data_IF_303877441517
#
_entry.id   IF_303877441517
#
_cell.length_a   1.000
_cell.length_b   1.000
_cell.length_c   1.000
_cell.angle_alpha   90.00
_cell.angle_beta   90.00
_cell.angle_gamma   90.00
#
_symmetry.space_group_name_H-M   'P 1'
#
loop_
_entity.id
_entity.type
_entity.pdbx_description
1 polymer ?
#
# COMPACT_ATOMS: atom_id res chain seq x y z
N UNK A 1 58.52 16.95 38.38
CA UNK A 1 57.78 17.48 37.18
C UNK A 1 56.91 16.93 35.97
N UNK A 2 55.86 17.23 36.85
CA UNK A 2 54.72 16.03 36.36
C UNK A 2 53.94 17.04 35.30
N UNK A 3 53.78 16.16 34.59
CA UNK A 3 52.52 17.73 33.11
C UNK A 3 51.31 16.33 32.93
N UNK A 4 50.67 17.15 33.14
CA UNK A 4 48.92 16.79 33.63
C UNK A 4 48.77 16.71 32.15
N UNK A 5 48.02 15.77 31.39
CA UNK A 5 47.32 15.81 29.94
C UNK A 5 45.88 15.90 30.96
N UNK A 6 45.51 17.27 30.00
CA UNK A 6 43.56 16.88 30.46
C UNK A 6 42.71 16.16 28.82
N UNK A 7 42.05 15.39 29.38
CA UNK A 7 41.26 14.45 28.32
C UNK A 7 40.12 15.77 27.81
N UNK A 8 39.53 16.13 26.85
CA UNK A 8 38.56 16.75 26.31
C UNK A 8 37.68 16.41 25.83
N UNK A 9 36.56 15.74 26.59
CA UNK A 9 35.27 15.25 26.46
C UNK A 9 34.30 16.19 25.25
N UNK A 10 34.65 15.79 24.15
CA UNK A 10 33.33 16.61 22.76
C UNK A 10 32.23 15.58 23.01
N UNK A 11 31.34 16.74 23.41
CA UNK A 11 30.14 15.79 23.83
C UNK A 11 29.38 16.43 21.83
N UNK A 12 28.83 15.11 21.17
CA UNK A 12 28.48 15.25 20.03
C UNK A 12 26.80 15.37 20.50
N UNK A 13 26.20 16.87 20.18
CA UNK A 13 25.14 16.96 20.14
C UNK A 13 24.46 16.52 19.17
N UNK A 14 22.93 15.49 19.31
CA UNK A 14 22.39 14.93 18.28
C UNK A 14 21.31 16.25 17.97
N UNK A 15 21.37 17.06 17.01
CA UNK A 15 20.43 17.73 16.32
C UNK A 15 19.29 17.15 15.41
N UNK A 16 18.05 16.77 15.89
CA UNK A 16 17.03 17.02 16.13
C UNK A 16 16.48 17.52 14.76
N UNK A 17 16.29 17.46 13.49
CA UNK A 17 15.95 18.42 12.38
C UNK A 17 14.52 17.53 12.47
N UNK A 18 13.32 18.62 12.95
CA UNK A 18 12.20 18.37 13.16
C UNK A 18 11.70 19.40 11.63
N UNK A 19 11.82 18.76 10.42
CA UNK A 19 10.75 19.82 9.48
C UNK A 19 9.43 19.82 10.12
N UNK A 20 9.08 21.27 10.35
CA UNK A 20 8.22 21.86 10.04
C UNK A 20 7.42 22.05 9.31
N UNK A 21 6.73 21.38 8.32
CA UNK A 21 5.96 21.97 6.96
C UNK A 21 4.84 22.94 7.79
N UNK A 22 4.54 24.07 7.25
CA UNK A 22 3.89 25.18 8.08
C UNK A 22 2.69 24.99 6.80
N UNK A 23 1.57 24.10 6.89
CA UNK A 23 0.50 23.88 6.08
C UNK A 23 -0.36 25.71 6.63
N UNK A 24 -0.81 26.38 5.71
CA UNK A 24 -1.87 27.19 6.09
C UNK A 24 -3.30 26.94 5.47
N UNK A 25 -3.73 26.61 6.83
CA UNK A 25 -4.86 26.14 6.89
C UNK A 25 -6.11 26.94 6.06
N UNK A 26 -6.39 26.20 5.05
CA UNK A 26 -7.48 27.32 4.28
C UNK A 26 -8.88 26.38 4.50
N UNK A 27 -9.78 27.02 5.74
CA UNK A 27 -10.84 26.38 6.37
C UNK A 27 -12.04 26.13 4.60
N UNK A 28 -11.80 24.88 4.40
CA UNK A 28 -13.39 24.60 3.26
C UNK A 28 -14.04 24.08 4.51
N UNK A 29 -15.02 24.69 4.13
CA UNK A 29 -16.26 24.09 5.07
C UNK A 29 -16.74 23.55 4.24
N UNK A 30 -16.99 21.87 4.42
CA UNK A 30 -17.60 21.04 4.28
C UNK A 30 -19.00 20.55 4.77
N UNK A 31 -19.89 21.39 3.62
CA UNK A 31 -21.41 21.12 3.69
C UNK A 31 -21.52 19.65 2.96
N UNK A 32 -21.83 18.75 3.90
CA UNK A 32 -22.64 17.54 3.19
C UNK A 32 -22.09 16.19 3.69
N UNK A 33 -23.03 16.70 5.28
CA UNK A 33 -22.70 15.04 6.07
C UNK A 33 -23.94 13.85 5.50
N UNK A 34 -23.87 13.39 4.75
CA UNK A 34 -24.30 12.31 4.38
C UNK A 34 -23.66 11.30 5.81
N UNK A 35 -24.52 10.52 6.35
CA UNK A 35 -24.63 9.39 7.44
C UNK A 35 -23.81 8.35 6.89
N UNK A 36 -22.46 8.30 7.77
CA UNK A 36 -21.56 7.53 7.44
C UNK A 36 -21.56 5.97 7.80
N UNK A 37 -21.98 4.88 7.39
CA UNK A 37 -22.03 3.29 7.43
C UNK A 37 -20.99 3.09 8.78
N UNK A 38 -21.06 2.83 9.74
CA UNK A 38 -20.49 2.70 10.83
C UNK A 38 -20.57 1.25 11.38
N UNK A 39 -19.40 0.28 10.48
CA UNK A 39 -19.43 -1.13 10.92
C UNK A 39 -18.91 -1.57 12.05
N UNK A 40 -19.71 -1.98 13.04
CA UNK A 40 -18.76 -2.69 14.51
C UNK A 40 -18.01 -4.12 14.11
N UNK A 41 -17.42 -3.78 14.46
CA UNK A 41 -16.11 -5.29 14.25
C UNK A 41 -16.62 -5.96 15.48
N UNK A 42 -17.34 -6.79 15.87
CA UNK A 42 -17.34 -7.68 17.11
C UNK A 42 -16.20 -8.48 16.90
N UNK A 43 -15.75 -9.03 17.81
CA UNK A 43 -14.76 -9.93 17.75
C UNK A 43 -15.47 -11.49 17.54
N UNK A 44 -15.81 -11.62 16.45
CA UNK A 44 -16.57 -12.80 16.09
C UNK A 44 -14.89 -13.73 15.10
N UNK A 45 -14.59 -15.14 15.39
CA UNK A 45 -13.66 -15.52 15.09
C UNK A 45 -13.32 -15.57 13.50
N UNK A 46 -12.11 -15.48 13.23
CA UNK A 46 -11.78 -14.72 12.10
C UNK A 46 -12.21 -15.93 11.03
N UNK A 47 -13.31 -15.51 10.35
CA UNK A 47 -13.68 -16.15 8.87
C UNK A 47 -12.70 -16.15 8.25
N UNK A 48 -12.19 -18.12 7.25
CA UNK A 48 -10.93 -17.69 6.53
C UNK A 48 -11.62 -17.11 5.49
N UNK A 49 -10.62 -16.21 5.28
CA UNK A 49 -10.92 -15.21 3.77
C UNK A 49 -10.63 -16.07 2.61
N UNK A 50 -10.26 -17.25 2.51
CA UNK A 50 -9.65 -17.93 1.38
C UNK A 50 -11.28 -19.00 1.41
N UNK A 51 -12.15 -18.63 1.70
CA UNK A 51 -13.32 -19.95 1.72
C UNK A 51 -13.62 -19.21 0.18
N UNK A 52 -13.09 -20.38 -0.71
CA UNK A 52 -13.35 -20.79 -2.27
C UNK A 52 -15.27 -20.97 -2.08
N UNK A 53 -15.04 -19.86 -2.77
CA UNK A 53 -16.81 -19.97 -3.28
C UNK A 53 -17.23 -20.72 -4.49
N UNK A 54 -17.45 -21.92 -4.43
CA UNK A 54 -17.44 -22.63 -6.07
C UNK A 54 -18.14 -21.94 -6.33
N UNK A 55 -17.74 -21.49 -7.63
CA UNK A 55 -18.99 -21.39 -9.08
C UNK A 55 -19.39 -19.97 -9.13
N UNK A 56 -18.36 -18.92 -8.41
CA UNK A 56 -18.18 -17.61 -9.05
C UNK A 56 -17.64 -17.43 -10.42
N UNK A 57 -17.97 -16.89 -11.18
CA UNK A 57 -16.98 -16.51 -12.22
C UNK A 57 -16.19 -15.25 -12.46
N UNK A 58 -15.08 -15.20 -12.62
CA UNK A 58 -14.39 -14.28 -12.67
C UNK A 58 -14.56 -13.02 -13.69
N UNK A 59 -15.16 -12.23 -13.19
CA UNK A 59 -15.73 -10.88 -14.21
C UNK A 59 -14.58 -10.75 -15.25
N UNK A 60 -15.03 -10.66 -16.81
CA UNK A 60 -14.50 -10.27 -17.38
C UNK A 60 -14.19 -8.99 -17.86
N UNK A 61 -12.91 -8.90 -17.61
CA UNK A 61 -12.21 -7.11 -17.83
C UNK A 61 -11.65 -7.06 -18.79
N UNK A 62 -12.40 -6.31 -19.82
CA UNK A 62 -11.70 -6.11 -21.01
C UNK A 62 -11.56 -4.58 -21.11
N UNK A 63 -10.61 -4.62 -21.62
CA UNK A 63 -9.99 -3.21 -22.43
C UNK A 63 -10.81 -2.44 -23.32
N UNK A 64 -11.26 -1.59 -23.23
CA UNK A 64 -12.75 -1.03 -24.27
C UNK A 64 -11.71 0.11 -24.48
N UNK A 65 -10.98 0.56 -25.15
CA UNK A 65 -10.93 2.20 -24.82
C UNK A 65 -11.61 3.57 -25.53
N UNK A 66 -11.97 4.37 -24.57
CA UNK A 66 -12.87 5.57 -25.03
C UNK A 66 -14.09 4.81 -24.91
N UNK A 67 -14.46 3.32 -24.35
CA UNK A 67 -16.16 3.53 -23.71
C UNK A 67 -16.42 2.86 -22.26
N UNK A 68 -15.37 3.23 -21.32
CA UNK A 68 -15.60 3.75 -20.25
C UNK A 68 -16.02 4.89 -19.43
N UNK A 69 -16.80 4.98 -18.37
CA UNK A 69 -17.20 5.77 -17.78
C UNK A 69 -16.28 7.04 -17.16
N UNK A 70 -15.14 6.20 -16.88
CA UNK A 70 -13.76 7.11 -16.82
C UNK A 70 -13.28 7.95 -17.25
N UNK A 71 -13.65 7.90 -18.67
CA UNK A 71 -13.49 9.04 -19.82
C UNK A 71 -14.41 10.65 -19.80
N UNK A 72 -15.23 10.20 -19.47
CA UNK A 72 -16.46 11.29 -18.99
C UNK A 72 -16.80 12.44 -17.72
N UNK A 73 -16.13 10.94 -17.04
CA UNK A 73 -16.69 11.84 -15.78
C UNK A 73 -15.22 11.13 -14.56
N UNK A 74 -15.20 11.69 -13.47
CA UNK A 74 -14.16 11.64 -12.10
C UNK A 74 -15.02 10.67 -11.59
N UNK A 75 -13.94 9.56 -10.95
CA UNK A 75 -14.37 8.88 -9.89
C UNK A 75 -15.12 9.13 -9.01
N UNK A 76 -15.60 8.78 -7.81
CA UNK A 76 -16.75 8.93 -6.64
C UNK A 76 -15.60 9.08 -5.97
N UNK A 77 -15.31 9.64 -4.74
CA UNK A 77 -14.26 9.54 -3.38
C UNK A 77 -15.45 9.23 -2.36
N UNK A 78 -14.96 8.05 -1.09
CA UNK A 78 -15.86 7.57 -0.01
C UNK A 78 -15.12 7.25 1.00
N UNK A 79 -15.61 7.42 2.30
CA UNK A 79 -14.82 7.28 3.56
C UNK A 79 -15.92 6.48 4.14
N UNK A 80 -15.19 5.44 4.03
CA UNK A 80 -15.54 4.18 5.21
C UNK A 80 -14.88 4.10 7.06
N UNK A 81 -15.42 4.42 8.02
CA UNK A 81 -14.95 4.30 9.05
C UNK A 81 -15.62 3.06 9.96
N UNK A 82 -14.52 2.03 10.03
CA UNK A 82 -14.62 1.05 11.04
C UNK A 82 -13.73 1.36 12.33
N UNK A 83 -14.71 1.20 13.19
CA UNK A 83 -14.21 1.28 14.89
C UNK A 83 -13.44 0.37 14.93
N UNK A 84 -12.04 0.71 15.78
CA UNK A 84 -10.76 0.11 16.20
C UNK A 84 -10.21 0.94 17.06
N UNK A 85 -10.28 0.49 18.42
CA UNK A 85 -9.75 1.18 19.74
C UNK A 85 -8.70 1.10 18.92
N UNK A 86 -7.89 0.78 18.30
CA UNK A 86 -5.70 0.79 18.14
C UNK A 86 -5.78 2.13 17.28
N UNK A 87 -6.72 2.58 16.48
CA UNK A 87 -6.66 3.37 15.80
C UNK A 87 -7.20 5.10 16.21
N UNK A 88 -6.24 6.39 16.37
CA UNK A 88 -6.71 7.64 16.50
C UNK A 88 -8.01 8.17 16.61
N UNK A 89 -8.37 7.97 17.52
CA UNK A 89 -9.89 8.79 17.87
C UNK A 89 -10.57 7.32 17.72
N UNK A 90 -10.37 6.28 17.71
CA UNK A 90 -11.18 5.19 17.76
C UNK A 90 -11.47 4.51 16.67
N UNK A 91 -11.53 5.16 15.32
CA UNK A 91 -11.79 4.86 13.64
C UNK A 91 -10.69 4.67 13.23
N UNK A 92 -10.61 3.82 12.21
CA UNK A 92 -9.74 3.52 10.98
C UNK A 92 -10.72 3.67 9.60
N UNK A 93 -10.34 4.91 9.06
CA UNK A 93 -11.04 5.17 7.61
C UNK A 93 -10.19 4.15 6.66
N UNK A 94 -11.20 3.91 5.89
CA UNK A 94 -10.58 3.49 4.49
C UNK A 94 -11.35 4.62 3.11
N UNK A 95 -10.24 4.92 2.60
CA UNK A 95 -11.11 5.74 1.58
C UNK A 95 -10.76 4.95 -0.18
N UNK A 96 -12.07 5.18 -0.56
CA UNK A 96 -12.34 4.40 -1.75
C UNK A 96 -12.73 5.39 -2.50
N UNK A 97 -12.04 5.62 -3.84
CA UNK A 97 -12.72 5.62 -4.78
C UNK A 97 -13.02 4.79 -5.81
N UNK A 98 -14.68 4.98 -6.43
CA UNK A 98 -15.15 3.96 -7.56
C UNK A 98 -15.15 4.45 -8.92
N UNK A 99 -14.78 4.12 -9.54
CA UNK A 99 -14.56 4.34 -10.55
C UNK A 99 -16.76 5.28 -11.16
N UNK A 100 -16.42 5.65 -12.41
CA UNK A 100 -17.80 6.25 -12.33
C UNK A 100 -18.29 5.61 -13.31
N UNK A 101 -19.67 5.19 -12.77
CA UNK A 101 -20.56 4.19 -12.96
C UNK A 101 -21.72 3.71 -12.48
N UNK A 102 -22.64 3.10 -12.82
CA UNK A 102 -23.67 2.83 -11.87
C UNK A 102 -23.64 1.39 -11.21
N UNK A 103 -22.51 1.06 -11.31
CA UNK A 103 -21.80 -0.82 -10.94
C UNK A 103 -20.27 -0.95 -11.00
N UNK A 104 -19.60 -1.08 -9.83
CA UNK A 104 -18.53 -1.57 -9.71
C UNK A 104 -18.46 -3.10 -9.57
N UNK A 105 -19.42 -3.57 -9.60
CA UNK A 105 -19.65 -5.30 -9.85
C UNK A 105 -18.46 -5.88 -10.67
N UNK A 106 -17.56 -6.30 -10.06
CA UNK A 106 -16.06 -7.44 -10.42
C UNK A 106 -15.64 -6.74 -10.91
N UNK A 107 -15.34 -5.26 -10.82
CA UNK A 107 -14.20 -5.00 -11.64
C UNK A 107 -12.57 -4.84 -10.20
N UNK A 108 -11.36 -4.63 -11.07
CA UNK A 108 -10.23 -5.03 -10.24
C UNK A 108 -10.28 -3.94 -9.10
N UNK A 109 -9.60 -4.72 -7.96
CA UNK A 109 -9.48 -3.18 -6.64
C UNK A 109 -7.31 -3.52 -6.62
N UNK A 110 -7.21 -2.39 -6.42
CA UNK A 110 -6.03 -1.44 -5.89
C UNK A 110 -6.31 -1.21 -4.84
N UNK A 111 -5.54 -1.77 -3.40
CA UNK A 111 -5.23 -1.56 -2.30
C UNK A 111 -4.12 -0.90 -1.97
N UNK A 112 -3.89 0.75 -1.48
CA UNK A 112 -3.36 1.56 -1.60
C UNK A 112 -2.75 2.03 -0.64
N UNK A 113 -1.19 1.52 0.04
CA UNK A 113 -0.85 2.23 1.38
C UNK A 113 0.27 3.18 1.09
N UNK A 114 -0.43 3.88 2.53
CA UNK A 114 0.24 5.70 2.73
C UNK A 114 1.50 5.33 3.16
N UNK A 115 2.65 5.70 3.22
CA UNK A 115 3.61 5.99 4.02
C UNK A 115 4.11 6.21 5.70
N UNK A 116 5.29 6.54 6.01
CA UNK A 116 5.51 5.96 7.70
C UNK A 116 4.58 7.73 7.73
N UNK A 117 4.07 7.97 8.92
CA UNK A 117 3.58 8.94 9.78
C UNK A 117 2.67 9.49 8.79
N UNK A 118 2.38 9.01 7.27
CA UNK A 118 1.22 9.39 6.62
C UNK A 118 -0.62 8.97 6.93
N UNK A 119 -0.96 9.28 6.31
CA UNK A 119 -2.69 9.06 6.12
C UNK A 119 -2.98 8.63 4.71
N UNK A 120 -4.18 8.02 4.38
CA UNK A 120 -5.09 8.26 3.25
C UNK A 120 -5.26 9.35 2.39
N UNK A 121 -5.04 10.36 3.38
CA UNK A 121 -5.16 11.69 2.83
C UNK A 121 -4.03 12.48 1.72
N UNK A 122 -2.77 11.88 2.61
CA UNK A 122 -1.76 11.91 1.85
C UNK A 122 -1.60 11.48 0.11
N UNK A 123 -2.53 10.68 0.09
CA UNK A 123 -2.60 10.13 -1.31
C UNK A 123 -3.99 11.10 -1.91
N UNK A 124 -4.55 11.18 -1.32
CA UNK A 124 -5.73 11.86 -2.04
C UNK A 124 -4.98 13.58 -2.09
N UNK A 125 -4.27 14.08 -1.20
CA UNK A 125 -3.79 15.32 -1.50
C UNK A 125 -2.53 15.30 -2.93
N UNK A 126 -2.33 14.46 -2.82
CA UNK A 126 -1.06 14.36 -4.20
C UNK A 126 -1.78 14.11 -5.97
N UNK A 127 -3.33 14.08 -5.51
CA UNK A 127 -3.86 14.11 -6.80
C UNK A 127 -4.16 12.37 -7.53
N UNK A 128 -3.35 11.73 -6.43
CA UNK A 128 -3.09 10.24 -7.43
C UNK A 128 -4.83 9.83 -7.95
N UNK A 129 -5.89 10.16 -7.19
CA UNK A 129 -7.20 9.43 -7.97
C UNK A 129 -7.60 10.09 -8.88
N UNK A 130 -7.17 11.93 -9.27
CA UNK A 130 -7.58 11.71 -10.95
C UNK A 130 -6.51 11.28 -11.16
N UNK A 131 -5.18 10.81 -11.57
CA UNK A 131 -4.20 10.43 -11.72
C UNK A 131 -4.63 8.87 -12.66
N UNK A 132 -5.05 7.98 -11.74
CA UNK A 132 -6.05 6.92 -12.03
C UNK A 132 -7.44 7.05 -12.61
N UNK A 133 -8.00 7.77 -12.67
CA UNK A 133 -9.07 7.89 -13.47
C UNK A 133 -8.37 8.11 -15.00
N UNK A 134 -7.24 8.86 -15.20
CA UNK A 134 -7.18 9.36 -16.40
C UNK A 134 -6.21 7.78 -17.51
N UNK A 135 -5.34 6.97 -15.95
CA UNK A 135 -5.65 6.33 -16.67
C UNK A 135 -6.48 4.71 -16.90
N UNK A 136 -6.82 4.78 -16.44
CA UNK A 136 -8.31 3.69 -16.61
C UNK A 136 -9.06 4.45 -17.94
N UNK A 137 -9.19 5.53 -18.32
CA UNK A 137 -9.81 5.77 -19.16
C UNK A 137 -8.29 5.83 -20.32
N UNK A 138 -7.33 5.52 -20.23
CA UNK A 138 -6.49 5.36 -21.09
C UNK A 138 -6.85 4.15 -21.82
N UNK A 139 -6.77 3.05 -20.38
CA UNK A 139 -6.63 1.60 -20.81
C UNK A 139 -7.93 1.08 -21.07
N UNK A 140 -8.95 1.73 -21.24
CA UNK A 140 -10.80 1.16 -20.73
C UNK A 140 -11.21 0.42 -19.90
N UNK A 141 -10.17 0.33 -19.29
CA UNK A 141 -10.16 -0.51 -17.87
C UNK A 141 -11.14 0.26 -16.52
N UNK A 142 -11.47 -0.08 -15.99
CA UNK A 142 -12.09 0.43 -14.90
C UNK A 142 -11.70 -0.46 -13.44
N UNK A 143 -11.19 0.00 -12.09
CA UNK A 143 -11.00 -0.83 -10.78
C UNK A 143 -11.53 0.56 -9.92
N UNK A 144 -11.40 0.19 -8.47
CA UNK A 144 -11.69 0.69 -7.33
C UNK A 144 -10.30 0.36 -6.65
N UNK A 145 -9.97 2.17 -6.53
CA UNK A 145 -8.72 2.48 -5.29
C UNK A 145 -8.89 2.88 -3.72
N UNK A 146 -8.80 1.44 -3.09
CA UNK A 146 -9.16 2.18 -1.84
C UNK A 146 -8.14 1.90 -0.68
N UNK A 147 -7.46 3.22 -0.08
CA UNK A 147 -6.35 3.32 0.78
C UNK A 147 -7.16 3.11 2.34
N UNK A 148 -6.69 2.18 2.72
CA UNK A 148 -6.98 2.13 4.22
C UNK A 148 -5.67 2.95 5.44
N UNK A 149 -6.64 3.17 6.35
CA UNK A 149 -5.33 3.77 7.12
C UNK A 149 -4.65 2.92 8.31
N UNK A 150 -3.30 3.01 8.13
CA UNK A 150 -2.40 1.97 8.73
C UNK A 150 -1.67 2.67 9.84
N UNK A 151 -2.15 3.80 10.82
CA UNK A 151 -1.67 4.72 11.51
C UNK A 151 -2.25 4.20 12.69
N UNK A 152 -1.75 4.26 14.48
CA UNK A 152 -2.01 3.86 15.47
C UNK A 152 -2.30 4.90 16.33
N UNK A 153 -2.71 4.55 17.83
CA UNK A 153 -2.30 6.04 18.34
C UNK A 153 -1.80 6.76 19.06
N UNK A 154 -0.51 6.17 19.43
CA UNK A 154 0.98 6.52 19.10
C UNK A 154 1.52 7.14 18.03
N UNK A 155 0.91 7.27 17.01
CA UNK A 155 1.72 7.36 15.31
C UNK A 155 3.17 6.38 15.15
N UNK A 156 3.32 5.60 16.13
CA UNK A 156 4.22 4.94 15.61
C UNK A 156 4.54 4.37 13.75
N UNK A 157 5.34 4.02 13.78
CA UNK A 157 5.47 3.30 12.33
C UNK A 157 4.93 1.89 12.61
N UNK A 158 4.09 1.33 11.85
CA UNK A 158 3.29 -0.03 12.29
C UNK A 158 4.10 -0.99 11.64
N UNK A 159 4.75 -0.53 10.19
CA UNK A 159 5.06 -1.42 9.13
C UNK A 159 4.03 -2.37 8.35
N UNK A 160 3.23 -1.39 8.71
CA UNK A 160 1.56 -2.44 7.94
C UNK A 160 1.46 -3.96 8.57
N UNK A 161 2.13 -4.21 9.60
CA UNK A 161 1.98 -5.52 10.87
C UNK A 161 0.78 -5.17 11.94
N UNK A 162 1.00 -6.56 12.11
CA UNK A 162 0.20 -6.79 13.60
C UNK A 162 1.06 -6.49 14.40
N UNK A 163 1.02 -6.05 15.55
CA UNK A 163 1.90 -5.48 16.83
C UNK A 163 2.31 -6.81 17.50
N UNK A 164 3.45 -6.98 17.48
CA UNK A 164 3.70 -8.32 18.34
C UNK A 164 3.39 -8.66 19.88
N UNK A 165 3.07 -7.64 20.62
CA UNK A 165 1.97 -7.47 21.90
C UNK A 165 0.53 -6.88 21.83
N UNK A 166 0.17 -7.13 20.58
CA UNK A 166 -1.57 -7.34 20.29
C UNK A 166 -1.51 -5.59 20.42
N UNK A 167 -0.85 -4.92 20.60
CA UNK A 167 -1.46 -3.54 20.61
C UNK A 167 -2.06 -3.01 19.28
N UNK A 168 -1.80 -3.40 18.20
CA UNK A 168 -2.90 -3.44 17.43
C UNK A 168 -2.59 -4.27 16.18
N UNK A 169 -3.52 -4.68 15.07
CA UNK A 169 -3.75 -5.20 14.13
C UNK A 169 -4.24 -5.05 12.82
N UNK A 170 -3.06 -4.61 12.10
CA UNK A 170 -2.54 -3.17 11.25
C UNK A 170 -2.68 -4.38 9.82
N UNK A 171 -1.78 -5.34 9.65
CA UNK A 171 -2.13 -6.60 8.88
C UNK A 171 -3.30 -7.06 8.79
N UNK A 172 -3.63 -7.88 9.51
CA UNK A 172 -5.37 -8.07 9.88
C UNK A 172 -6.51 -7.31 9.41
N UNK A 173 -6.10 -5.80 9.77
CA UNK A 173 -6.98 -5.56 9.26
C UNK A 173 -7.30 -4.92 7.72
N UNK A 174 -6.23 -4.46 7.15
CA UNK A 174 -5.71 -4.99 5.50
C UNK A 174 -6.41 -5.86 4.90
N UNK A 175 -5.84 -7.02 5.19
CA UNK A 175 -5.70 -8.50 4.78
C UNK A 175 -7.40 -8.71 5.33
N UNK A 176 -8.05 -8.42 5.87
CA UNK A 176 -9.55 -8.90 5.97
C UNK A 176 -10.86 -7.59 5.94
N UNK A 177 -10.41 -7.00 7.32
CA UNK A 177 -11.21 -5.79 7.60
C UNK A 177 -11.74 -4.93 6.23
N UNK A 178 -10.43 -4.22 6.03
CA UNK A 178 -10.54 -3.66 4.61
C UNK A 178 -11.01 -4.31 3.08
N UNK A 179 -10.87 -5.39 2.99
CA UNK A 179 -11.74 -6.17 1.96
C UNK A 179 -12.85 -6.39 1.93
N UNK A 180 -13.33 -6.87 3.65
CA UNK A 180 -14.49 -6.89 3.48
C UNK A 180 -15.54 -5.67 3.49
N UNK A 181 -15.35 -3.92 3.93
CA UNK A 181 -15.76 -3.14 3.78
C UNK A 181 -15.23 -2.29 2.52
N UNK A 182 -14.97 -3.12 1.37
CA UNK A 182 -14.23 -2.30 -0.11
C UNK A 182 -15.28 -2.97 -0.56
N UNK A 183 -15.17 -4.54 -1.05
CA UNK A 183 -15.85 -5.39 -1.53
C UNK A 183 -17.36 -6.24 -0.81
N UNK A 184 -17.89 -5.94 0.33
CA UNK A 184 -18.98 -6.40 0.75
C UNK A 184 -18.88 -7.98 0.64
N UNK A 185 -20.03 -8.03 -0.29
CA UNK A 185 -21.10 -9.78 -0.72
C UNK A 185 -19.88 -9.62 -2.26
N UNK A 186 -19.61 -8.85 -2.59
CA UNK A 186 -18.78 -9.15 -3.92
C UNK A 186 -17.71 -9.03 -3.91
N UNK A 187 -17.11 -10.45 -3.24
CA UNK A 187 -15.73 -10.60 -3.25
C UNK A 187 -14.94 -11.10 -4.60
N UNK A 188 -13.81 -10.30 -4.67
CA UNK A 188 -12.62 -10.59 -5.92
C UNK A 188 -12.23 -11.64 -5.69
N UNK A 189 -11.44 -12.64 -6.56
CA UNK A 189 -11.12 -13.56 -6.81
C UNK A 189 -9.18 -12.78 -6.27
N UNK A 190 -8.58 -13.48 -6.00
CA UNK A 190 -7.18 -13.25 -5.77
C UNK A 190 -6.55 -12.33 -7.06
N UNK A 191 -6.47 -12.52 -8.10
CA UNK A 191 -6.36 -12.72 -9.47
C UNK A 191 -6.85 -10.75 -10.00
N UNK A 192 -7.83 -10.77 -9.36
CA UNK A 192 -8.69 -9.13 -9.45
C UNK A 192 -8.24 -8.06 -8.15
N UNK A 193 -7.45 -9.16 -7.43
CA UNK A 193 -6.45 -8.16 -6.45
C UNK A 193 -5.09 -7.77 -6.50
N UNK A 194 -5.18 -6.15 -6.24
CA UNK A 194 -3.69 -5.65 -6.07
C UNK A 194 -3.39 -5.05 -5.12
N UNK A 195 -2.00 -5.06 -4.53
CA UNK A 195 -1.89 -3.94 -3.77
C UNK A 195 -0.36 -2.76 -3.61
N UNK A 196 -0.73 -1.82 -3.47
CA UNK A 196 0.61 -1.19 -3.59
C UNK A 196 1.10 0.07 -2.61
N UNK A 197 1.30 0.62 -2.55
CA UNK A 197 2.02 1.63 -1.37
C UNK A 197 2.88 2.56 -1.96
N UNK A 198 3.26 3.77 -0.86
CA UNK A 198 4.30 4.64 -0.79
C UNK A 198 5.52 4.45 0.73
N UNK A 199 6.51 4.35 0.05
CA UNK A 199 7.53 4.53 1.09
C UNK A 199 7.65 2.97 2.16
N UNK A 200 6.78 3.43 3.24
CA UNK A 200 6.41 2.05 4.17
C UNK A 200 5.22 1.55 3.82
N UNK A 201 4.51 2.29 2.82
CA UNK A 201 3.44 1.43 2.03
C UNK A 201 4.01 0.38 0.99
N UNK A 202 5.41 0.88 0.53
CA UNK A 202 5.97 0.03 -0.71
C UNK A 202 6.58 -1.09 0.09
N UNK A 203 7.09 -1.12 1.23
CA UNK A 203 7.55 -2.27 2.34
C UNK A 203 6.31 -3.14 2.04
N UNK A 204 5.30 -2.54 3.02
CA UNK A 204 3.96 -3.05 3.45
C UNK A 204 3.06 -3.79 2.28
N UNK A 205 3.41 -3.12 0.94
CA UNK A 205 2.73 -4.27 -0.05
C UNK A 205 3.14 -5.18 -0.52
N UNK A 206 4.98 -5.01 -0.53
CA UNK A 206 4.98 -6.57 -0.24
C UNK A 206 5.24 -7.76 0.51
N UNK A 207 5.59 -7.08 1.51
CA UNK A 207 5.44 -8.10 2.97
C UNK A 207 3.64 -8.60 2.96
N UNK A 208 2.99 -8.20 2.89
CA UNK A 208 1.41 -8.33 3.10
C UNK A 208 0.99 -9.22 1.31
N UNK A 209 1.96 -9.46 0.70
CA UNK A 209 1.21 -9.97 -0.30
C UNK A 209 2.35 -11.53 -0.66
N UNK A 210 3.53 -11.42 -0.01
CA UNK A 210 3.99 -12.64 0.16
C UNK A 210 4.16 -13.21 1.83
N UNK A 211 3.48 -12.61 2.47
CA UNK A 211 3.08 -13.05 3.61
C UNK A 211 1.08 -13.79 3.71
N UNK A 212 1.13 -13.61 2.92
CA UNK A 212 -0.89 -13.68 2.41
C UNK A 212 -1.06 -14.08 0.75
N UNK A 213 -0.18 -15.15 0.52
CA UNK A 213 -0.18 -14.89 -1.25
C UNK A 213 -1.22 -15.84 -2.00
N UNK A 214 -2.37 -15.96 -1.14
CA UNK A 214 -3.56 -16.08 -1.48
C UNK A 214 -4.86 -14.54 -1.63
N UNK A 215 -4.16 -13.71 -1.41
CA UNK A 215 -5.19 -12.70 -1.34
C UNK A 215 -4.81 -11.60 -2.46
N UNK A 216 -3.04 -11.21 -2.73
CA UNK A 216 -3.10 -10.77 -3.66
C UNK A 216 -2.43 -10.60 -4.86
N UNK A 217 -2.25 -10.66 -6.29
CA UNK A 217 -1.80 -11.59 -7.73
C UNK A 217 -1.17 -10.46 -7.85
N UNK A 218 -0.64 -9.13 -7.65
CA UNK A 218 -0.04 -7.56 -8.09
C UNK A 218 0.22 -6.94 -6.69
N UNK A 219 1.85 -6.44 -7.01
CA UNK A 219 2.42 -5.71 -5.97
C UNK A 219 2.77 -3.91 -7.03
N UNK A 220 2.62 -3.27 -6.19
CA UNK A 220 3.12 -1.97 -7.20
C UNK A 220 3.91 -1.56 -5.73
N UNK A 221 5.40 -1.08 -5.12
CA UNK A 221 5.73 -0.51 -4.88
C UNK A 221 6.42 1.24 -5.52
N UNK A 222 6.70 1.46 -4.85
CA UNK A 222 6.93 3.13 -4.79
C UNK A 222 7.28 3.60 -3.69
N UNK A 223 9.03 3.70 -4.06
CA UNK A 223 10.28 4.24 -2.51
C UNK A 223 9.72 3.24 -2.10
N UNK A 224 9.37 1.98 -1.98
CA UNK A 224 9.90 0.76 -0.91
C UNK A 224 10.99 0.66 -0.61
N UNK A 225 11.05 -0.74 0.46
CA UNK A 225 12.26 -1.21 1.53
C UNK A 225 11.71 -2.69 0.82
N UNK A 226 12.69 -3.27 1.27
CA UNK A 226 12.37 -4.95 1.13
C UNK A 226 13.43 -6.05 2.28
N UNK A 227 13.83 -5.33 2.98
CA UNK A 227 13.93 -5.95 4.38
C UNK A 227 13.34 -4.94 5.46
N UNK A 228 13.18 -5.88 6.99
CA UNK A 228 12.66 -4.86 7.95
C UNK A 228 13.73 -4.07 8.44
N UNK A 229 12.61 -3.08 8.66
CA UNK A 229 13.49 -1.63 8.89
C UNK A 229 11.91 -0.75 9.99
N UNK A 230 12.56 -1.78 11.38
CA UNK A 230 11.51 -1.67 12.15
C UNK A 230 12.13 -0.76 13.39
N UNK A 231 11.92 0.77 13.28
CA UNK A 231 12.32 1.46 14.60
C UNK A 231 11.10 1.88 15.42
N UNK A 232 10.09 0.90 15.44
CA UNK A 232 8.63 1.18 16.15
C UNK A 232 8.86 -0.47 17.11
N UNK A 233 10.03 -1.35 17.01
CA UNK A 233 9.70 -2.85 17.45
C UNK A 233 8.22 -2.95 17.51
N UNK A 234 7.72 -2.96 16.20
CA UNK A 234 6.20 -3.77 15.65
C UNK A 234 6.40 -4.95 15.97
N UNK A 235 7.45 -5.38 15.60
CA UNK A 235 7.44 -7.40 15.02
C UNK A 235 8.17 -8.02 16.15
N UNK A 236 8.91 -7.35 17.32
CA UNK A 236 9.57 -7.47 18.44
C UNK A 236 10.81 -7.99 18.04
N UNK A 237 11.76 -8.96 18.50
CA UNK A 237 12.97 -9.58 18.06
C UNK A 237 13.24 -10.34 16.94
N UNK A 238 14.21 -10.18 16.03
CA UNK A 238 14.43 -11.05 14.98
C UNK A 238 13.42 -10.77 14.11
N UNK A 239 13.07 -10.01 13.77
CA UNK A 239 11.84 -10.32 12.89
C UNK A 239 11.66 -10.40 11.28
N UNK A 240 13.28 -10.73 10.57
CA UNK A 240 13.17 -11.02 9.16
C UNK A 240 12.69 -12.60 8.96
N UNK A 241 13.10 -13.19 9.28
CA UNK A 241 12.19 -14.84 8.60
C UNK A 241 10.74 -14.43 8.61
N UNK A 242 10.16 -14.03 9.52
CA UNK A 242 9.06 -13.60 9.17
C UNK A 242 8.09 -11.72 8.13
N UNK A 243 8.72 -11.45 8.82
CA UNK A 243 8.24 -9.94 7.75
C UNK A 243 9.19 -9.30 6.89
N UNK A 244 10.81 -9.59 6.59
CA UNK A 244 11.56 -9.21 5.45
C UNK A 244 11.01 -9.62 4.19
N UNK A 245 10.59 -8.96 3.17
CA UNK A 245 9.84 -9.23 1.61
C UNK A 245 11.00 -10.16 1.38
N UNK A 246 11.97 -10.08 1.34
CA UNK A 246 13.27 -10.98 0.85
C UNK A 246 13.64 -12.14 1.39
N UNK A 247 13.39 -12.90 2.44
CA UNK A 247 13.11 -13.86 2.83
C UNK A 247 12.02 -14.63 2.74
N UNK A 248 10.65 -14.31 2.19
CA UNK A 248 9.81 -14.48 2.08
C UNK A 248 9.51 -15.27 0.49
N UNK A 249 10.35 -15.04 -0.63
CA UNK A 249 10.24 -15.56 -1.43
C UNK A 249 10.18 -17.09 -1.71
N UNK A 250 10.56 -17.89 -1.00
CA UNK A 250 10.56 -19.38 -0.66
C UNK A 250 9.07 -19.85 -0.52
N UNK A 251 8.83 -19.29 0.14
CA UNK A 251 7.52 -19.15 0.72
C UNK A 251 5.89 -20.18 -0.16
N UNK A 252 5.22 -21.16 0.10
CA UNK A 252 4.26 -21.85 -0.73
C UNK A 252 3.41 -20.59 -1.65
N UNK A 253 3.28 -20.98 -2.90
CA UNK A 253 2.21 -19.81 -3.44
C UNK A 253 2.52 -18.81 -3.70
N UNK A 254 3.66 -18.26 -3.46
CA UNK A 254 4.36 -16.42 -3.73
C UNK A 254 5.00 -16.47 -5.47
N UNK A 255 4.75 -17.80 -5.92
CA UNK A 255 5.68 -17.74 -7.26
C UNK A 255 5.20 -17.26 -8.15
N UNK A 256 3.68 -16.93 -8.37
CA UNK A 256 3.31 -16.22 -9.32
C UNK A 256 2.47 -14.58 -9.03
N UNK A 257 3.18 -14.44 -8.22
CA UNK A 257 3.06 -12.71 -7.40
C UNK A 257 3.75 -12.24 -8.60
N UNK A 258 3.34 -10.94 -9.44
CA UNK A 258 4.04 -9.78 -10.24
C UNK A 258 4.49 -8.67 -9.39
N UNK A 259 5.64 -8.13 -9.51
CA UNK A 259 6.05 -6.87 -8.90
C UNK A 259 6.17 -5.74 -10.32
N UNK A 260 5.83 -4.47 -9.54
CA UNK A 260 6.69 -3.56 -10.07
C UNK A 260 7.08 -2.88 -9.12
N UNK A 261 8.20 -2.45 -9.22
CA UNK A 261 8.90 -1.70 -8.42
C UNK A 261 9.58 -0.80 -8.61
N UNK A 262 9.24 0.51 -8.06
CA UNK A 262 9.16 2.37 -8.61
C UNK A 262 10.24 2.74 -7.66
N UNK A 263 11.12 3.20 -7.98
CA UNK A 263 12.22 3.98 -7.36
C UNK A 263 12.99 5.36 -7.90
N UNK A 264 13.20 6.24 -6.78
CA UNK A 264 14.11 7.31 -7.60
C UNK A 264 15.35 7.20 -7.03
N UNK A 265 16.40 7.70 -7.95
CA UNK A 265 17.61 7.26 -8.31
C UNK A 265 18.57 8.37 -7.09
N UNK A 266 17.70 9.39 -6.91
CA UNK A 266 18.20 10.66 -6.10
C UNK A 266 17.78 10.27 -4.42
N UNK A 267 17.16 9.37 -4.10
CA UNK A 267 16.20 9.00 -3.07
C UNK A 267 17.17 8.81 -1.91
N UNK A 268 17.88 9.51 -0.97
CA UNK A 268 18.53 9.38 -0.10
C UNK A 268 18.09 8.97 1.49
N UNK A 269 17.15 8.48 1.09
CA UNK A 269 16.00 8.42 2.37
C UNK A 269 16.80 7.37 3.02
N UNK A 270 17.46 7.67 4.75
CA UNK A 270 18.16 6.34 5.28
C UNK A 270 17.75 5.36 5.80
N UNK A 271 18.18 3.96 5.89
CA UNK A 271 17.24 3.11 6.01
C UNK A 271 18.35 2.24 7.31
N UNK A 272 17.94 1.54 8.24
CA UNK A 272 18.72 0.99 9.12
C UNK A 272 19.61 -0.09 8.24
N UNK A 273 19.37 -0.46 7.08
CA UNK A 273 19.46 -1.86 6.22
C UNK A 273 20.24 -0.96 4.91
N UNK A 274 20.42 0.24 4.61
CA UNK A 274 21.05 0.75 3.47
C UNK A 274 20.38 1.79 2.58
N UNK A 275 20.30 1.79 1.61
CA UNK A 275 19.48 2.96 0.47
C UNK A 275 18.25 2.16 0.36
N UNK A 276 17.35 3.25 0.33
CA UNK A 276 16.15 2.43 -0.39
C UNK A 276 16.24 1.76 -2.29
N UNK A 277 17.07 3.01 -2.78
CA UNK A 277 17.40 2.40 -4.51
C UNK A 277 17.92 1.46 -4.35
N UNK A 278 19.32 1.13 -3.61
CA UNK A 278 19.75 0.13 -3.77
C UNK A 278 19.05 -1.11 -2.48
N UNK A 279 17.96 -1.08 -2.35
CA UNK A 279 17.11 -2.22 -1.97
C UNK A 279 16.25 -2.69 -3.10
N UNK A 280 15.59 -1.38 -3.60
CA UNK A 280 14.74 -2.01 -4.88
C UNK A 280 15.64 -2.59 -6.47
N UNK A 281 16.73 -2.26 -6.42
CA UNK A 281 17.65 -2.94 -6.99
C UNK A 281 17.74 -4.37 -6.66
N UNK A 282 18.52 -4.86 -5.52
CA UNK A 282 18.73 -5.90 -4.63
C UNK A 282 17.82 -6.55 -5.26
N UNK A 283 16.82 -6.16 -4.64
CA UNK A 283 15.48 -6.86 -4.31
C UNK A 283 14.58 -7.38 -5.86
N UNK A 284 14.76 -6.35 -7.09
CA UNK A 284 14.40 -7.09 -8.27
C UNK A 284 15.53 -8.41 -8.71
N UNK A 285 16.77 -8.42 -8.62
CA UNK A 285 18.00 -9.35 -8.64
C UNK A 285 17.10 -10.64 -8.19
N UNK A 286 16.78 -10.57 -6.88
CA UNK A 286 16.50 -11.23 -5.84
C UNK A 286 14.85 -12.28 -6.69
N UNK A 287 13.90 -11.53 -6.92
CA UNK A 287 12.82 -11.82 -7.65
C UNK A 287 12.95 -12.67 -9.18
N UNK A 288 14.06 -12.20 -9.64
CA UNK A 288 13.93 -12.98 -11.31
C UNK A 288 14.78 -14.16 -10.75
N UNK A 289 15.94 -14.01 -9.83
CA UNK A 289 16.48 -15.37 -9.26
C UNK A 289 15.48 -16.51 -8.22
N UNK A 290 13.99 -15.84 -8.58
CA UNK A 290 13.42 -17.16 -7.96
C UNK A 290 12.00 -16.86 -9.23
N UNK A 291 12.72 -16.94 -10.45
CA UNK A 291 12.17 -17.05 -11.55
C UNK A 291 10.42 -15.75 -11.74
N UNK A 292 10.20 -14.92 -10.67
CA UNK A 292 9.02 -14.42 -10.41
C UNK A 292 8.84 -12.93 -11.62
N UNK A 293 7.87 -12.72 -11.93
CA UNK A 293 7.52 -11.38 -13.05
C UNK A 293 7.79 -9.86 -11.94
N UNK A 294 9.07 -9.08 -12.37
CA UNK A 294 9.05 -8.21 -11.98
C UNK A 294 9.64 -7.14 -12.93
N UNK A 295 9.14 -5.97 -13.08
CA UNK A 295 9.46 -4.79 -13.54
C UNK A 295 9.74 -3.54 -12.87
N UNK A 296 10.68 -3.20 -13.28
CA UNK A 296 11.14 -1.93 -12.63
C UNK A 296 11.58 -0.53 -13.65
N UNK A 297 11.12 0.36 -12.39
CA UNK A 297 11.25 1.81 -12.77
C UNK A 297 12.28 2.76 -12.28
N UNK A 298 13.60 3.27 -12.66
CA UNK A 298 14.12 3.79 -11.71
C UNK A 298 13.87 5.23 -12.10
N UNK A 299 13.35 6.06 -11.78
CA UNK A 299 12.94 8.13 -12.46
C UNK A 299 13.96 8.54 -11.96
N UNK A 300 14.61 9.55 -12.54
CA UNK A 300 15.30 10.89 -11.70
C UNK A 300 13.92 11.31 -10.78
N UNK A 301 14.80 12.09 -9.46
CA UNK A 301 14.07 12.45 -8.22
C UNK A 301 14.36 11.83 -7.03
N UNK A 302 13.63 12.21 -5.99
CA UNK A 302 13.88 11.52 -4.49
C UNK A 302 12.59 10.37 -4.23
N UNK A 303 12.73 11.03 -2.71
CA UNK A 303 11.24 10.39 -2.17
C UNK A 303 9.96 11.25 -1.73
N UNK A 304 9.21 11.36 -2.83
CA UNK A 304 8.39 11.98 -2.75
C UNK A 304 7.48 11.97 -4.29
N UNK A 305 6.02 12.19 -3.85
CA UNK A 305 4.81 12.07 -5.11
C UNK A 305 5.40 13.31 -6.16
N UNK A 306 6.13 13.91 -6.15
CA UNK A 306 6.70 14.39 -7.48
C UNK A 306 7.48 13.56 -8.20
N UNK A 307 7.98 12.72 -7.90
CA UNK A 307 8.62 11.65 -8.12
C UNK A 307 7.82 10.25 -8.73
N UNK A 308 6.84 10.16 -7.76
CA UNK A 308 5.90 8.79 -7.99
C UNK A 308 4.84 9.18 -8.88
N UNK A 309 4.40 10.07 -8.61
CA UNK A 309 2.85 10.74 -9.44
C UNK A 309 3.34 10.62 -11.04
N UNK A 310 4.11 10.93 -11.67
CA UNK A 310 4.66 10.44 -13.34
C UNK A 310 4.49 9.20 -13.58
N UNK A 311 4.62 8.32 -12.67
CA UNK A 311 4.68 7.02 -13.17
C UNK A 311 3.64 5.97 -12.99
N UNK A 312 2.94 6.84 -12.38
CA UNK A 312 1.29 6.06 -11.73
C UNK A 312 0.86 5.58 -13.05
N UNK A 313 0.96 6.22 -14.22
CA UNK A 313 -0.06 5.51 -15.15
C UNK A 313 0.78 4.18 -15.85
N UNK A 314 2.25 4.31 -15.62
CA UNK A 314 2.93 3.52 -16.39
C UNK A 314 2.21 1.81 -15.25
N UNK A 315 2.95 2.43 -13.65
CA UNK A 315 2.13 1.21 -12.94
C UNK A 315 0.96 0.66 -13.37
N UNK A 316 -0.13 1.25 -13.78
CA UNK A 316 -1.68 1.18 -14.13
C UNK A 316 -1.60 0.16 -15.52
N UNK A 317 -0.64 0.53 -16.55
CA UNK A 317 -0.19 -0.61 -17.84
C UNK A 317 0.49 -1.59 -17.10
N UNK A 318 1.34 -1.96 -16.12
CA UNK A 318 1.30 -3.41 -15.65
C UNK A 318 0.00 -4.23 -14.44
N UNK A 319 -0.58 -3.22 -13.74
CA UNK A 319 -1.72 -3.89 -13.66
C UNK A 319 -2.86 -4.71 -14.17
N UNK A 320 -3.18 -3.74 -15.43
CA UNK A 320 -3.94 -4.18 -16.34
C UNK A 320 -3.52 -5.42 -17.32
N UNK A 321 -2.14 -5.54 -17.43
CA UNK A 321 -1.50 -6.42 -17.83
C UNK A 321 -1.92 -7.84 -17.63
N UNK A 322 -1.71 -8.31 -15.61
CA UNK A 322 -1.93 -8.83 -15.03
C UNK A 322 -3.39 -9.38 -14.72
N UNK A 323 -4.34 -8.49 -14.83
CA UNK A 323 -5.91 -8.91 -15.04
C UNK A 323 -6.15 -9.17 -16.07
N UNK A 324 -5.46 -8.43 -17.52
CA UNK A 324 -5.61 -9.22 -18.66
C UNK A 324 -5.55 -10.73 -18.71
N UNK A 325 -3.98 -11.40 -18.01
CA UNK A 325 -3.46 -12.43 -17.93
C UNK A 325 -4.18 -13.44 -17.29
N UNK A 326 -5.57 -13.10 -16.28
CA UNK A 326 -5.82 -13.57 -15.46
C UNK A 326 -6.77 -14.55 -16.21
N UNK A 327 -7.37 -13.54 -17.46
CA UNK A 327 -8.65 -13.86 -17.78
C UNK A 327 -8.08 -15.03 -19.01
N UNK A 328 -6.93 -14.92 -19.41
CA UNK A 328 -6.67 -16.03 -20.51
C UNK A 328 -6.66 -17.71 -20.05
N UNK A 329 -6.42 -17.53 -18.64
CA UNK A 329 -5.64 -18.75 -17.81
C UNK A 329 -7.61 -19.78 -17.63
N UNK A 330 -8.48 -19.20 -17.63
CA UNK A 330 -9.39 -20.11 -17.05
C UNK A 330 -10.23 -20.31 -18.31
#
# INVERSE_FOLDING_TARGET
MFTTLSRRTTLLAASSFAMAAAATFATVHDTGDRPGTTIETGNSAAKDPYVDIPGREVPEVQPRPGEVAACDQPGENEIVRVRDRSAPNGQRPVWIRRPPGPDDHGVPVLYLLHGSTGTHRDIVEAGVGPIMDEAMCRHGVEFVVAAPYGQETGRRDTEWGDAVHGEFNIETFVTQTAIDVVEGDQRRPRELRAIGGFSMGGYGSAALSLRNPGIYSQVVSWGGYFKVDDPSDTFGPDPDDAHAPDQLLDNPGVADIRFNLIEGTDDRTPLQTGSIHGEAERFAELLREHDMTVKTRFPEGGHDFDTWNPTIPKAVDFLVEGWAQAEDED
#
